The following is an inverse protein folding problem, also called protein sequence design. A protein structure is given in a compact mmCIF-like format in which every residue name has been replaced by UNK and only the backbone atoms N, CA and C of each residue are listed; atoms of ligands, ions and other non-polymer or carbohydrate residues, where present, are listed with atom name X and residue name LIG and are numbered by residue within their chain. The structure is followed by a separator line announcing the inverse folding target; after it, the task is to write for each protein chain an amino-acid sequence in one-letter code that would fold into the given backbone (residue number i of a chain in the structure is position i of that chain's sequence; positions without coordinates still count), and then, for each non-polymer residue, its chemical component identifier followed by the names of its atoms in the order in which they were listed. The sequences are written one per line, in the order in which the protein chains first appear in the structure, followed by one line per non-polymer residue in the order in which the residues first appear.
data_IF_237332643800
#
_entry.id   IF_237332643800
#
_cell.length_a   1.000
_cell.length_b   1.000
_cell.length_c   1.000
_cell.angle_alpha   90.00
_cell.angle_beta   90.00
_cell.angle_gamma   90.00
#
_symmetry.space_group_name_H-M   'P 1'
#
loop_
_entity.id
_entity.type
_entity.pdbx_description
1 polymer ?
#
# COMPACT_ATOMS: atom_id res chain seq x y z
N UNK A 1 4.42 9.34 15.51
CA UNK A 1 2.75 9.04 15.44
C UNK A 1 2.52 8.72 13.87
N UNK A 2 1.77 7.59 12.99
CA UNK A 2 1.79 7.22 11.63
C UNK A 2 0.08 8.04 11.32
N UNK A 3 -0.10 8.07 10.15
CA UNK A 3 -1.24 8.53 9.75
C UNK A 3 -2.38 7.48 9.27
N UNK A 4 -3.19 7.44 9.76
CA UNK A 4 -4.57 6.19 9.70
C UNK A 4 -5.73 6.72 8.77
N UNK A 5 -5.47 5.90 8.05
CA UNK A 5 -6.72 5.90 7.03
C UNK A 5 -7.48 4.72 6.75
N UNK A 6 -9.42 5.21 6.60
CA UNK A 6 -9.94 4.12 7.23
C UNK A 6 -11.23 4.87 6.11
N UNK A 7 -12.00 3.42 5.37
CA UNK A 7 -12.81 3.39 4.14
C UNK A 7 -14.23 2.61 4.98
N UNK A 8 -15.53 3.30 4.81
CA UNK A 8 -16.49 2.70 5.02
C UNK A 8 -17.13 1.71 4.08
N UNK A 9 -17.96 1.13 4.21
CA UNK A 9 -18.81 0.25 3.01
C UNK A 9 -19.38 1.63 1.87
N UNK A 10 -19.20 1.06 0.53
CA UNK A 10 -19.58 2.06 -0.78
C UNK A 10 -18.66 3.40 -0.31
N UNK A 11 -17.69 2.96 0.26
CA UNK A 11 -16.79 4.69 0.31
C UNK A 11 -15.44 4.46 0.28
N UNK A 12 -14.75 5.17 -0.86
CA UNK A 12 -13.24 5.26 -1.12
C UNK A 12 -12.67 6.22 -0.88
N UNK A 13 -10.98 6.13 -0.79
CA UNK A 13 -10.76 7.86 -0.82
C UNK A 13 -9.13 7.16 -1.72
N UNK A 14 -8.29 8.48 -2.14
CA UNK A 14 -7.28 8.37 -2.57
C UNK A 14 -6.04 9.29 -2.15
N UNK A 15 -5.10 8.77 -1.86
CA UNK A 15 -4.01 9.14 -1.35
C UNK A 15 -3.07 9.09 -2.04
N UNK A 16 -2.78 11.18 -2.53
CA UNK A 16 -1.13 11.11 -3.03
C UNK A 16 -0.01 11.26 -2.25
N UNK A 17 0.90 10.59 -2.45
CA UNK A 17 2.41 10.68 -1.78
C UNK A 17 3.08 12.02 -2.07
N UNK A 18 4.33 11.81 -1.44
CA UNK A 18 4.64 12.92 -1.27
C UNK A 18 5.90 13.36 -2.47
N UNK A 19 5.99 12.24 -3.32
CA UNK A 19 6.81 11.86 -4.76
C UNK A 19 5.81 11.73 -6.07
N UNK A 20 4.56 12.36 -5.62
CA UNK A 20 3.08 12.22 -6.30
C UNK A 20 2.76 11.35 -7.05
N UNK A 21 2.91 9.83 -6.57
CA UNK A 21 2.66 8.38 -6.21
C UNK A 21 1.43 8.82 -5.79
N UNK A 22 0.38 7.62 -6.37
CA UNK A 22 -0.99 7.62 -6.07
C UNK A 22 -1.06 6.33 -5.60
N UNK A 23 -1.89 5.93 -4.59
CA UNK A 23 -3.30 4.95 -3.90
C UNK A 23 -4.61 5.38 -3.80
N UNK A 24 -4.52 4.18 -4.17
CA UNK A 24 -6.70 4.33 -4.10
C UNK A 24 -6.48 3.07 -3.26
N UNK A 25 -7.48 3.57 -2.12
CA UNK A 25 -8.27 2.71 -0.94
C UNK A 25 -9.19 2.81 -1.28
N UNK A 26 -9.40 1.39 -1.91
CA UNK A 26 -10.96 0.61 -1.66
C UNK A 26 -11.94 0.77 -0.69
N UNK A 27 -13.31 -0.01 -0.79
CA UNK A 27 -14.21 0.22 0.46
C UNK A 27 -13.88 -1.19 1.75
N UNK A 28 -14.27 -0.91 3.04
CA UNK A 28 -14.00 -1.73 4.16
C UNK A 28 -12.24 -1.86 4.74
N UNK A 29 -11.22 -0.46 4.11
CA UNK A 29 -10.14 -0.67 4.35
C UNK A 29 -10.03 -0.14 5.59
N UNK A 30 -8.47 -0.54 6.08
CA UNK A 30 -8.14 -0.19 6.86
C UNK A 30 -6.44 -0.17 6.81
N UNK A 31 -5.88 1.16 6.87
CA UNK A 31 -4.55 1.51 6.60
C UNK A 31 -3.95 2.39 7.35
N UNK A 32 -2.42 2.47 7.35
CA UNK A 32 -1.58 2.89 8.11
C UNK A 32 -0.70 3.83 7.16
N UNK A 33 -0.03 4.86 7.30
CA UNK A 33 1.23 4.83 7.04
C UNK A 33 2.25 5.16 8.42
N UNK A 34 3.46 4.41 8.36
CA UNK A 34 4.09 3.75 9.35
C UNK A 34 5.36 4.63 8.92
N UNK A 35 5.90 5.82 10.40
CA UNK A 35 6.71 6.40 9.80
C UNK A 35 8.33 5.58 9.87
N UNK A 36 9.25 5.87 8.84
CA UNK A 36 10.44 5.45 8.93
C UNK A 36 10.94 4.64 10.24
N UNK A 37 11.42 3.30 10.23
CA UNK A 37 11.87 2.73 11.22
C UNK A 37 13.63 3.45 11.64
N UNK A 38 13.95 3.94 10.52
CA UNK A 38 15.87 4.28 10.67
C UNK A 38 15.46 5.64 9.83
N UNK A 39 16.24 6.75 10.35
CA UNK A 39 16.57 7.97 9.49
C UNK A 39 16.73 8.19 8.47
N UNK A 40 16.49 8.41 7.17
CA UNK A 40 16.65 8.31 5.57
C UNK A 40 16.09 7.04 4.80
N UNK A 41 15.11 5.97 5.80
CA UNK A 41 14.09 5.38 5.08
C UNK A 41 13.22 6.02 4.52
N UNK A 42 12.40 5.16 3.82
CA UNK A 42 10.76 6.03 3.25
C UNK A 42 10.03 5.11 4.10
N UNK A 43 8.75 5.87 4.14
CA UNK A 43 7.47 5.44 5.24
C UNK A 43 7.36 4.13 4.57
N UNK A 44 6.34 3.19 5.47
CA UNK A 44 5.79 2.38 5.22
C UNK A 44 4.13 2.04 4.92
N UNK A 45 3.83 1.59 4.05
CA UNK A 45 1.85 1.37 4.28
C UNK A 45 1.79 0.49 4.54
N UNK A 46 1.47 0.07 5.86
CA UNK A 46 0.78 -1.33 6.52
C UNK A 46 -0.92 -1.33 6.28
N UNK A 47 -0.87 -2.08 5.30
CA UNK A 47 -2.56 -2.85 5.20
C UNK A 47 -2.87 -3.55 6.18
N UNK A 48 -4.11 -3.57 6.99
CA UNK A 48 -4.77 -4.33 7.69
C UNK A 48 -5.82 -5.13 7.47
N UNK A 49 -6.24 -4.51 6.63
CA UNK A 49 -7.57 -5.39 5.96
C UNK A 49 -8.38 -4.54 4.97
N UNK A 50 -8.90 -5.43 3.69
CA UNK A 50 -9.82 -4.20 2.97
C UNK A 50 -8.41 -4.83 1.48
N UNK A 51 -8.33 -3.42 0.82
CA UNK A 51 -7.86 -3.94 -0.40
C UNK A 51 -7.44 -2.25 -0.91
N UNK A 52 -6.11 -1.98 -1.64
CA UNK A 52 -5.38 -1.04 -1.89
C UNK A 52 -4.94 -1.21 -3.29
N UNK A 53 -5.21 0.26 -4.50
CA UNK A 53 -4.86 -0.33 -5.87
C UNK A 53 -3.22 1.06 -5.90
N UNK A 54 -2.83 0.31 -6.57
CA UNK A 54 -1.22 1.59 -6.37
C UNK A 54 -0.63 1.54 -8.11
N UNK A 55 -0.78 2.58 -7.78
CA UNK A 55 0.03 3.40 -9.46
C UNK A 55 1.10 4.14 -9.75
N UNK A 56 2.24 3.45 -9.86
CA UNK A 56 3.59 4.21 -10.15
C UNK A 56 4.03 3.89 -11.46
N UNK A 57 3.96 5.24 -12.51
CA UNK A 57 4.58 4.98 -13.60
C UNK A 57 6.00 5.42 -13.56
N UNK A 58 6.02 6.63 -12.63
CA UNK A 58 7.38 7.32 -12.87
C UNK A 58 8.44 7.21 -11.89
N UNK A 59 9.43 7.02 -12.09
CA UNK A 59 10.70 6.95 -11.63
C UNK A 59 11.25 8.29 -10.90
N UNK A 60 11.31 8.19 -9.37
CA UNK A 60 11.70 7.12 -8.69
C UNK A 60 10.83 6.71 -7.81
N UNK A 61 9.55 6.73 -7.83
CA UNK A 61 8.22 6.46 -7.07
C UNK A 61 8.87 5.26 -6.46
N UNK A 62 9.08 4.93 -5.11
CA UNK A 62 9.11 3.31 -4.12
C UNK A 62 8.51 3.37 -3.01
N UNK A 63 7.21 2.47 -3.28
CA UNK A 63 6.49 2.29 -2.20
C UNK A 63 6.88 0.97 -1.38
N UNK A 64 6.86 0.74 -0.13
CA UNK A 64 7.09 0.12 0.58
C UNK A 64 5.79 -0.56 1.14
N UNK A 65 5.67 -1.45 1.43
CA UNK A 65 3.93 -2.08 2.03
C UNK A 65 4.37 -3.53 2.86
N UNK A 66 3.61 -3.62 4.14
CA UNK A 66 3.01 -4.66 4.79
C UNK A 66 1.75 -4.81 4.91
N UNK A 67 1.76 -6.09 4.90
CA UNK A 67 0.10 -6.84 5.31
C UNK A 67 0.46 -7.08 6.64
N UNK A 68 -0.21 -8.57 7.24
CA UNK A 68 0.11 -9.77 8.25
C UNK A 68 0.63 -10.73 8.23
N UNK A 69 0.97 -11.09 6.70
CA UNK A 69 1.92 -12.13 6.45
C UNK A 69 2.98 -11.98 5.63
N UNK A 70 3.22 -10.63 4.84
CA UNK A 70 4.20 -10.35 3.87
C UNK A 70 4.26 -9.04 4.12
N UNK A 71 5.38 -8.17 3.80
CA UNK A 71 6.03 -7.26 3.68
C UNK A 71 6.85 -7.39 2.03
N UNK A 72 6.54 -6.49 1.21
CA UNK A 72 7.54 -5.87 -0.05
C UNK A 72 7.93 -4.80 0.02
N UNK A 73 8.67 -4.46 -1.40
CA UNK A 73 8.84 -3.04 -2.22
C UNK A 73 8.87 -2.73 -3.55
N UNK A 74 7.84 -1.61 -4.01
CA UNK A 74 7.66 -1.80 -5.50
C UNK A 74 8.32 -0.78 -6.25
N UNK A 75 8.97 -0.26 -7.62
CA UNK A 75 9.23 0.60 -8.19
C UNK A 75 8.91 0.52 -9.60
N UNK A 76 8.04 1.49 -9.82
CA UNK A 76 7.56 1.38 -10.93
C UNK A 76 6.28 0.58 -11.30
N UNK A 77 5.50 -0.23 -9.94
CA UNK A 77 5.48 -1.50 -10.19
C UNK A 77 3.28 -0.64 -10.26
N UNK A 78 2.40 -1.36 -11.49
CA UNK A 78 1.11 -1.52 -11.15
C UNK A 78 0.62 -2.48 -10.54
N UNK A 79 -0.04 -2.65 -9.65
CA UNK A 79 -0.68 -3.43 -8.46
C UNK A 79 -1.36 -3.30 -7.79
N UNK A 80 -2.48 -4.62 -7.59
CA UNK A 80 -3.67 -4.00 -6.63
C UNK A 80 -3.22 -5.35 -5.35
N UNK A 81 -2.98 -4.37 -3.72
CA UNK A 81 -3.27 -5.38 -2.64
C UNK A 81 -4.88 -5.52 -2.14
N UNK A 82 -4.54 -6.46 -1.77
CA UNK A 82 -5.90 -7.16 -0.61
C UNK A 82 -5.10 -8.14 0.58
N UNK A 83 -5.77 -7.96 1.96
CA UNK A 83 -5.54 -8.94 3.38
C UNK A 83 -7.29 -8.89 3.40
N UNK A 84 -7.94 -10.51 3.18
CA UNK A 84 -8.98 -11.14 3.45
C UNK A 84 -9.32 -10.97 4.96
N UNK A 85 -10.52 -11.07 4.99
CA UNK A 85 -10.47 -11.26 6.62
C UNK A 85 -10.07 -12.55 7.88
N UNK A 86 -9.45 -13.74 6.83
CA UNK A 86 -8.82 -14.43 7.27
C UNK A 86 -7.57 -14.04 7.44
N UNK A 87 -6.78 -12.69 6.89
CA UNK A 87 -5.83 -12.71 7.09
C UNK A 87 -5.09 -12.79 5.98
N UNK A 88 -5.21 -13.61 5.14
CA UNK A 88 -4.86 -13.89 3.86
C UNK A 88 -4.03 -13.10 2.79
N UNK A 89 -2.96 -12.17 2.31
CA UNK A 89 -2.21 -11.60 1.35
C UNK A 89 -2.39 -12.08 0.02
N UNK A 90 -3.41 -11.12 -0.87
CA UNK A 90 -3.64 -11.26 -2.12
C UNK A 90 -2.78 -10.42 -2.69
N UNK A 91 -1.73 -10.99 -3.87
CA UNK A 91 -0.84 -9.85 -4.64
C UNK A 91 -1.33 -9.65 -6.05
N UNK A 92 -2.01 -9.01 -6.72
CA UNK A 92 -2.35 -9.08 -8.03
C UNK A 92 -1.84 -7.93 -8.92
N UNK A 93 -0.39 -8.40 -9.88
CA UNK A 93 0.44 -7.39 -10.48
C UNK A 93 0.13 -7.37 -11.70
N UNK A 94 -0.42 -6.08 -12.32
CA UNK A 94 -0.29 -6.02 -13.82
C UNK A 94 0.48 -5.60 -14.47
N UNK A 95 1.66 -4.34 -13.88
CA UNK A 95 3.19 -3.91 -14.85
C UNK A 95 4.25 -4.01 -13.84
N UNK A 96 5.73 -4.65 -14.30
CA UNK A 96 6.26 -4.64 -12.92
C UNK A 96 6.56 -5.53 -12.43
N UNK A 97 7.16 -5.30 -11.15
CA UNK A 97 7.61 -6.44 -10.20
C UNK A 97 7.49 -6.29 -8.79
N UNK A 98 6.89 -7.43 -7.78
CA UNK A 98 6.87 -7.43 -6.36
C UNK A 98 7.74 -8.55 -6.18
N UNK A 99 8.88 -7.59 -5.11
CA UNK A 99 9.03 -7.99 -3.97
C UNK A 99 8.79 -8.78 -2.94
N UNK A 100 8.45 -10.13 -2.62
CA UNK A 100 7.50 -10.50 -1.19
C UNK A 100 8.87 -10.92 -0.16
N UNK A 101 8.38 -10.54 1.15
CA UNK A 101 9.22 -10.95 2.31
C UNK A 101 8.08 -11.62 3.40
#
# INVERSE_FOLDING_TARGET
EGDRVRTGLRSRATLRWSDLGVTRVNELTSLEIRPPENAGRKPELELKSGASYFFSREKPTEIQFRTPVASGAIRGTEFHLAVAEDGRTVVSVFDGEVDLT
#
